data_IF_743531441273
#
_entry.id   IF_743531441273
#
_cell.length_a   1.000
_cell.length_b   1.000
_cell.length_c   1.000
_cell.angle_alpha   90.00
_cell.angle_beta   90.00
_cell.angle_gamma   90.00
#
_symmetry.space_group_name_H-M   'P 1'
#
loop_
_entity.id
_entity.type
_entity.pdbx_description
1 polymer ?
#
# COMPACT_ATOMS: atom_id res chain seq x y z
N UNK A 1 19.78 0.23 27.57
CA UNK A 1 18.60 1.04 28.01
C UNK A 1 17.03 0.86 27.38
N UNK A 2 16.45 -0.20 27.96
CA UNK A 2 15.23 0.25 27.44
C UNK A 2 14.13 1.05 27.42
N UNK A 3 13.38 1.50 25.89
CA UNK A 3 12.39 2.46 26.17
C UNK A 3 11.94 2.62 27.22
N UNK A 4 11.07 1.54 27.65
CA UNK A 4 10.27 1.33 29.41
C UNK A 4 11.27 1.61 30.32
N UNK A 5 12.62 1.58 30.76
CA UNK A 5 13.46 2.22 31.44
C UNK A 5 13.63 3.61 31.48
N UNK A 6 13.97 4.21 30.35
CA UNK A 6 14.01 5.99 30.24
C UNK A 6 12.73 6.11 31.12
N UNK A 7 11.40 5.96 30.87
CA UNK A 7 10.08 6.54 31.23
C UNK A 7 10.26 6.32 32.53
N UNK A 8 10.72 5.10 33.09
CA UNK A 8 10.83 4.73 34.78
C UNK A 8 11.46 5.61 35.15
N UNK A 9 12.78 5.85 34.58
CA UNK A 9 13.80 6.61 35.33
C UNK A 9 12.90 8.51 35.49
N UNK A 10 12.84 8.78 34.19
CA UNK A 10 11.96 9.77 34.13
C UNK A 10 10.96 10.56 35.06
N UNK A 11 10.25 9.39 35.99
CA UNK A 11 8.78 9.08 36.45
C UNK A 11 9.45 9.47 38.07
N UNK A 12 10.40 8.43 38.04
CA UNK A 12 11.43 8.46 39.36
C UNK A 12 11.91 10.08 39.60
N UNK A 13 12.67 10.63 38.64
CA UNK A 13 12.56 12.04 39.00
C UNK A 13 11.57 12.69 39.13
N UNK A 14 10.56 13.08 38.25
CA UNK A 14 9.60 13.75 38.68
C UNK A 14 8.67 13.31 40.21
N UNK A 15 8.67 12.22 40.80
CA UNK A 15 8.06 11.97 42.23
C UNK A 15 9.15 12.80 42.95
N UNK A 16 10.46 12.62 42.70
CA UNK A 16 11.33 13.81 43.66
C UNK A 16 11.10 15.28 43.38
N UNK A 17 10.17 15.75 42.69
CA UNK A 17 10.11 17.30 41.84
C UNK A 17 11.33 17.65 40.97
N UNK A 18 11.93 16.65 40.28
CA UNK A 18 12.87 16.91 39.43
C UNK A 18 12.83 16.26 38.16
N UNK A 19 12.03 17.63 37.60
CA UNK A 19 11.38 18.43 36.36
C UNK A 19 12.54 18.27 34.97
N UNK A 20 13.69 18.84 35.83
CA UNK A 20 15.20 19.14 34.80
C UNK A 20 16.12 17.59 34.35
N UNK A 21 16.22 17.30 36.08
CA UNK A 21 16.10 15.76 35.57
C UNK A 21 15.39 15.02 34.81
N UNK A 22 14.11 14.79 34.98
CA UNK A 22 13.40 14.34 34.43
C UNK A 22 13.18 14.54 32.21
N UNK A 23 13.65 15.45 32.53
CA UNK A 23 13.83 16.15 30.92
C UNK A 23 14.92 15.69 30.43
N UNK A 24 15.84 15.94 30.76
CA UNK A 24 17.07 15.74 30.39
C UNK A 24 17.50 13.92 30.13
N UNK A 25 16.80 13.40 31.22
CA UNK A 25 17.01 11.90 30.29
C UNK A 25 16.02 11.51 29.19
N UNK A 26 14.88 11.90 28.79
CA UNK A 26 13.76 11.76 27.54
C UNK A 26 14.49 12.67 26.96
N UNK A 27 15.01 13.57 27.01
CA UNK A 27 15.90 14.71 25.90
C UNK A 27 17.01 13.62 24.78
N UNK A 28 17.91 12.68 25.96
CA UNK A 28 18.84 12.63 25.88
C UNK A 28 19.14 10.97 25.31
N UNK A 29 18.10 10.39 26.00
CA UNK A 29 17.78 8.51 25.63
C UNK A 29 16.68 8.19 25.17
N UNK A 30 15.67 9.47 25.01
CA UNK A 30 14.44 8.86 24.16
C UNK A 30 13.50 10.12 24.00
N UNK A 31 14.72 10.75 22.55
CA UNK A 31 14.04 11.90 22.32
C UNK A 31 12.57 12.07 21.75
N UNK A 32 11.96 13.22 21.34
CA UNK A 32 11.30 13.67 20.82
C UNK A 32 11.49 14.19 19.43
N UNK A 33 11.40 13.51 18.27
CA UNK A 33 11.96 13.91 16.71
C UNK A 33 10.16 14.57 15.89
N UNK A 34 10.11 15.97 16.14
CA UNK A 34 8.90 16.11 15.06
C UNK A 34 9.22 15.72 13.45
N UNK A 35 8.58 15.36 13.22
CA UNK A 35 8.99 15.26 11.62
C UNK A 35 7.62 15.53 10.71
N UNK A 36 8.04 15.84 9.44
CA UNK A 36 7.09 16.88 8.83
C UNK A 36 6.84 15.72 7.71
N UNK A 37 5.51 15.38 7.72
CA UNK A 37 4.73 14.57 6.82
C UNK A 37 4.91 14.91 5.24
N UNK A 38 5.65 14.07 4.20
CA UNK A 38 5.61 14.62 3.10
C UNK A 38 3.97 14.23 2.33
N UNK A 39 3.88 14.40 1.70
CA UNK A 39 2.69 13.99 0.49
C UNK A 39 2.76 12.68 -0.27
N UNK A 40 1.73 12.42 -0.81
CA UNK A 40 2.57 10.84 -1.64
C UNK A 40 1.23 11.50 -2.85
N UNK A 41 2.27 11.24 -4.11
CA UNK A 41 2.56 12.45 -5.17
C UNK A 41 2.39 11.32 -6.48
N UNK A 42 2.25 10.01 -6.66
CA UNK A 42 2.41 8.83 -7.73
C UNK A 42 1.04 9.21 -8.22
N UNK A 43 1.35 8.84 -9.72
CA UNK A 43 0.37 8.89 -11.14
C UNK A 43 0.09 7.52 -11.03
N UNK A 44 -0.88 6.95 -12.13
CA UNK A 44 -1.52 5.98 -12.22
C UNK A 44 -0.57 5.31 -13.22
N UNK A 45 0.40 5.70 -13.61
CA UNK A 45 1.47 5.35 -14.92
C UNK A 45 2.53 4.98 -13.69
N UNK A 46 2.65 5.68 -12.88
CA UNK A 46 3.82 4.83 -12.00
C UNK A 46 3.44 3.73 -10.64
N UNK A 47 2.53 3.89 -10.49
CA UNK A 47 1.35 3.20 -10.08
C UNK A 47 1.78 1.42 -10.66
N UNK A 48 1.53 1.53 -11.82
CA UNK A 48 1.78 0.38 -13.12
C UNK A 48 2.78 0.09 -13.24
N UNK A 49 3.75 1.37 -13.47
CA UNK A 49 5.59 0.36 -13.34
C UNK A 49 5.85 0.07 -12.41
N UNK A 50 5.47 0.59 -10.76
CA UNK A 50 5.76 -0.46 -9.66
C UNK A 50 5.15 -1.34 -9.50
N UNK A 51 4.16 -2.04 -9.99
CA UNK A 51 3.11 -3.03 -10.13
C UNK A 51 3.99 -4.73 -10.71
N UNK A 52 4.32 -3.71 -12.31
CA UNK A 52 5.30 -4.69 -13.23
C UNK A 52 6.49 -4.38 -12.64
N UNK A 53 7.35 -3.76 -12.00
CA UNK A 53 8.77 -3.97 -11.61
C UNK A 53 8.57 -4.88 -9.84
N UNK A 54 7.50 -5.38 -9.64
CA UNK A 54 7.26 -5.79 -8.43
C UNK A 54 6.70 -7.28 -8.92
N UNK A 55 6.26 -7.23 -10.08
CA UNK A 55 5.79 -8.77 -10.82
C UNK A 55 4.31 -8.96 -10.13
N UNK A 56 3.60 -7.88 -9.72
CA UNK A 56 2.45 -8.44 -9.07
C UNK A 56 2.28 -8.89 -7.87
N UNK A 57 3.02 -9.20 -7.21
CA UNK A 57 3.82 -9.66 -6.07
C UNK A 57 3.54 -8.37 -4.84
N UNK A 58 2.66 -8.84 -4.03
CA UNK A 58 2.41 -8.38 -2.57
C UNK A 58 3.52 -8.75 -1.79
N UNK A 59 4.64 -7.12 -2.10
CA UNK A 59 5.59 -7.18 -0.81
C UNK A 59 5.64 -7.66 0.32
N UNK A 60 4.44 -7.11 0.92
CA UNK A 60 4.42 -7.69 2.82
C UNK A 60 4.26 -8.95 2.55
N UNK A 61 3.73 -9.85 1.85
CA UNK A 61 2.87 -11.16 2.41
C UNK A 61 3.92 -11.76 1.41
N UNK A 62 4.12 -11.84 0.41
CA UNK A 62 4.68 -12.74 -0.64
C UNK A 62 2.87 -13.13 -1.96
N UNK A 63 1.89 -12.41 -1.61
CA UNK A 63 0.55 -12.97 -2.73
C UNK A 63 0.59 -12.51 -3.53
N UNK A 64 0.23 -13.00 -4.67
CA UNK A 64 -0.09 -12.60 -5.95
C UNK A 64 -1.24 -11.84 -6.36
N UNK A 65 -1.21 -10.96 -6.69
CA UNK A 65 -1.98 -9.21 -6.82
C UNK A 65 -2.41 -9.38 -8.32
N UNK A 66 -3.89 -8.83 -8.14
CA UNK A 66 -4.26 -8.91 -10.20
C UNK A 66 -4.10 -7.67 -10.32
N UNK A 67 -4.38 -7.42 -11.58
CA UNK A 67 -4.63 -5.90 -12.60
C UNK A 67 -5.87 -5.50 -12.21
N UNK A 68 -6.41 -4.29 -11.52
CA UNK A 68 -7.18 -3.80 -10.88
C UNK A 68 -8.92 -4.10 -11.89
N UNK A 69 -8.27 -3.69 -13.18
CA UNK A 69 -9.58 -3.79 -14.55
C UNK A 69 -9.82 -5.16 -14.27
N UNK A 70 -9.25 -6.15 -14.24
CA UNK A 70 -10.15 -8.02 -14.17
C UNK A 70 -10.72 -8.10 -13.09
N UNK A 71 -10.57 -7.36 -11.64
CA UNK A 71 -12.35 -7.55 -11.40
C UNK A 71 -13.28 -6.60 -11.41
N UNK A 72 -12.72 -5.53 -11.95
CA UNK A 72 -13.81 -4.28 -12.69
C UNK A 72 -14.32 -5.49 -13.64
N UNK A 73 -14.16 -5.74 -14.56
CA UNK A 73 -14.89 -7.03 -15.58
C UNK A 73 -15.76 -8.02 -15.00
N UNK A 74 -14.94 -8.31 -13.83
CA UNK A 74 -16.21 -9.27 -12.81
C UNK A 74 -17.33 -8.84 -12.61
N UNK A 75 -17.39 -7.60 -12.34
CA UNK A 75 -18.41 -6.91 -11.67
C UNK A 75 -19.32 -6.45 -12.76
N UNK A 76 -18.54 -6.21 -13.62
CA UNK A 76 -18.95 -5.62 -14.83
C UNK A 76 -20.80 -6.97 -15.33
N UNK A 77 -19.48 -7.81 -15.24
CA UNK A 77 -21.09 -9.04 -15.96
C UNK A 77 -21.71 -9.91 -14.77
N UNK A 78 -21.18 -9.49 -13.92
CA UNK A 78 -21.68 -10.45 -12.61
C UNK A 78 -21.96 -9.63 -11.40
N UNK A 79 -22.78 -8.46 -11.64
CA UNK A 79 -22.51 -7.48 -10.78
C UNK A 79 -23.11 -7.98 -8.95
N UNK A 80 -23.99 -8.80 -9.03
CA UNK A 80 -24.59 -9.32 -7.91
C UNK A 80 -23.89 -10.38 -6.95
N UNK A 81 -23.11 -11.09 -7.80
CA UNK A 81 -21.93 -12.37 -7.42
C UNK A 81 -20.68 -11.58 -6.92
N UNK A 82 -20.47 -10.61 -7.55
CA UNK A 82 -19.13 -9.76 -7.54
C UNK A 82 -19.25 -8.53 -7.48
N UNK A 83 -19.89 -7.38 -6.74
CA UNK A 83 -20.53 -6.52 -6.38
C UNK A 83 -18.99 -5.42 -6.62
N UNK A 84 -19.27 -4.47 -6.92
CA UNK A 84 -17.81 -3.47 -7.16
C UNK A 84 -18.86 -1.87 -6.36
N UNK A 85 -17.69 -1.56 -5.14
CA UNK A 85 -18.66 0.20 -4.58
C UNK A 85 -17.50 0.97 -4.76
N UNK A 86 -17.77 2.00 -5.46
CA UNK A 86 -16.65 3.04 -5.53
C UNK A 86 -15.72 3.28 -4.85
N UNK A 87 -16.28 3.56 -3.55
CA UNK A 87 -15.57 4.14 -2.01
C UNK A 87 -15.45 2.42 -1.30
N UNK A 88 -15.64 1.06 -1.93
CA UNK A 88 -15.11 -0.06 -1.28
C UNK A 88 -15.92 -0.11 0.13
N UNK A 89 -17.23 -0.02 0.01
CA UNK A 89 -18.19 0.08 1.46
C UNK A 89 -18.27 -1.44 1.41
N UNK A 90 -17.59 -2.21 2.55
CA UNK A 90 -17.39 -3.31 2.87
C UNK A 90 -18.81 -4.52 3.09
N UNK A 91 -19.96 -3.83 2.90
CA UNK A 91 -21.23 -4.79 2.62
C UNK A 91 -21.83 -4.70 1.13
N UNK A 92 -20.89 -4.07 0.25
CA UNK A 92 -21.36 -3.69 -0.72
C UNK A 92 -20.40 -3.87 -1.77
N UNK A 93 -19.29 -4.29 -1.83
CA UNK A 93 -18.15 -4.70 -2.64
C UNK A 93 -17.60 -6.05 -2.11
N UNK A 94 -17.08 -7.10 -3.14
CA UNK A 94 -16.79 -8.18 -3.14
C UNK A 94 -15.14 -7.44 -2.69
N UNK A 95 -15.31 -8.57 -1.26
CA UNK A 95 -13.50 -8.57 -0.70
C UNK A 95 -12.31 -8.96 -1.47
N UNK A 96 -12.09 -9.61 -2.28
CA UNK A 96 -11.33 -9.25 -3.63
C UNK A 96 -10.82 -8.02 -4.07
N UNK A 97 -11.51 -6.92 -4.08
CA UNK A 97 -10.56 -5.78 -4.38
C UNK A 97 -9.79 -5.48 -3.55
N UNK A 98 -9.78 -5.88 -2.12
CA UNK A 98 -9.22 -5.05 -0.73
C UNK A 98 -7.79 -6.35 -0.59
N UNK A 99 -8.38 -7.44 -0.84
CA UNK A 99 -7.35 -8.68 -0.82
C UNK A 99 -6.44 -9.11 -2.16
N UNK A 100 -6.59 -8.11 -3.10
CA UNK A 100 -6.02 -8.60 -4.89
C UNK A 100 -6.06 -7.63 -5.39
N UNK A 101 -6.32 -5.99 -5.14
CA UNK A 101 -6.13 -5.07 -5.90
C UNK A 101 -4.65 -4.49 -5.67
N UNK A 102 -3.46 -4.15 -5.98
CA UNK A 102 -2.51 -3.89 -5.99
C UNK A 102 -2.51 -2.42 -5.33
N UNK A 103 -1.53 -1.74 -4.66
CA UNK A 103 -1.16 -0.13 -4.30
C UNK A 103 -0.06 -0.42 -4.35
N UNK A 104 0.29 1.07 -4.38
CA UNK A 104 1.63 1.46 -3.93
C UNK A 104 1.68 1.74 -2.36
N UNK A 105 2.39 1.26 -1.80
CA UNK A 105 2.85 1.67 -0.18
C UNK A 105 4.18 2.26 -0.03
N UNK A 106 4.68 3.06 0.70
CA UNK A 106 6.01 3.60 1.14
C UNK A 106 6.90 2.51 2.12
N UNK A 107 7.46 1.72 2.05
CA UNK A 107 8.22 0.75 2.57
C UNK A 107 8.61 1.50 4.42
N UNK A 108 9.01 2.54 4.02
CA UNK A 108 9.21 3.95 5.50
C UNK A 108 8.29 4.73 4.85
N UNK A 109 7.42 4.75 6.37
CA UNK A 109 5.60 5.43 6.37
C UNK A 109 6.26 7.26 6.27
N UNK A 110 5.72 8.29 5.44
CA UNK A 110 5.99 9.48 5.12
C UNK A 110 5.74 10.20 6.27
N UNK A 111 4.91 9.71 7.15
CA UNK A 111 4.52 10.51 8.05
C UNK A 111 5.71 10.16 9.14
N UNK A 112 6.53 9.66 9.26
CA UNK A 112 8.06 9.22 9.75
C UNK A 112 9.07 9.97 9.13
N UNK A 113 8.77 10.22 7.89
CA UNK A 113 9.82 11.60 7.34
C UNK A 113 10.35 10.56 5.93
N UNK A 114 9.60 9.31 5.77
CA UNK A 114 9.90 8.06 4.52
C UNK A 114 9.81 8.88 3.32
N UNK A 115 10.97 9.02 2.28
CA UNK A 115 10.50 9.96 1.04
C UNK A 115 9.39 9.06 0.16
N UNK A 116 8.82 10.46 -0.66
CA UNK A 116 8.31 9.77 -2.02
C UNK A 116 8.40 9.11 -3.27
N UNK A 117 9.78 8.27 -3.10
CA UNK A 117 10.41 7.85 -4.04
C UNK A 117 10.36 6.67 -4.71
N UNK A 118 10.82 5.60 -5.77
CA UNK A 118 10.64 4.33 -6.01
C UNK A 118 11.34 3.30 -4.97
N UNK A 119 12.65 4.35 -4.79
CA UNK A 119 13.51 3.95 -3.77
C UNK A 119 12.56 3.03 -2.24
N UNK A 120 11.78 3.95 -1.50
CA UNK A 120 10.88 3.57 -0.61
C UNK A 120 9.20 3.28 -0.92
N UNK A 121 9.31 2.56 -2.67
CA UNK A 121 8.08 2.25 -3.09
C UNK A 121 8.20 0.61 -3.03
N UNK A 122 6.57 0.10 -2.41
CA UNK A 122 6.77 -1.37 -2.54
C UNK A 122 4.78 -1.67 -3.37
N UNK A 123 4.46 -2.42 -3.88
CA UNK A 123 3.37 -3.38 -4.21
C UNK A 123 3.15 -4.16 -3.46
N UNK A 124 1.77 -3.54 -2.66
CA UNK A 124 1.09 -4.56 -1.58
C UNK A 124 -0.38 -4.37 -1.82
N UNK A 125 -1.34 -5.53 -1.23
CA UNK A 125 -2.66 -5.12 -1.60
C UNK A 125 -3.10 -3.77 -0.54
N UNK A 126 -4.33 -3.91 -0.92
CA UNK A 126 -5.27 -2.45 0.06
C UNK A 126 -5.30 -2.86 1.12
N UNK A 127 -5.43 -4.51 1.36
CA UNK A 127 -5.80 -5.10 2.74
C UNK A 127 -4.44 -4.40 3.34
N UNK A 128 -3.44 -5.21 2.93
CA UNK A 128 -2.01 -5.33 4.08
C UNK A 128 -1.45 -3.46 3.90
N UNK A 129 -1.47 -2.70 3.26
CA UNK A 129 -1.75 -1.54 3.32
C UNK A 129 -2.49 -1.06 4.44
N UNK A 130 -3.57 -0.79 4.15
CA UNK A 130 -4.25 -0.27 5.83
C UNK A 130 -4.09 -1.38 7.37
N UNK A 131 -3.46 -2.26 7.06
CA UNK A 131 -2.79 -2.93 7.79
C UNK A 131 -1.72 -2.40 8.87
N UNK A 132 -0.72 -1.99 7.67
CA UNK A 132 0.22 -1.71 7.76
C UNK A 132 0.66 0.00 7.89
N UNK A 133 -0.46 1.28 7.65
CA UNK A 133 -0.52 2.39 7.92
C UNK A 133 0.33 2.99 8.02
N UNK A 134 0.49 3.79 9.24
CA UNK A 134 1.80 4.10 9.70
C UNK A 134 2.87 4.18 10.31
N UNK A 135 2.81 2.34 10.48
CA UNK A 135 3.61 1.42 11.13
C UNK A 135 4.77 1.00 10.24
N UNK A 136 6.36 1.25 10.81
CA UNK A 136 7.40 0.54 9.93
C UNK A 136 7.33 -1.22 9.69
N UNK A 137 8.02 -1.77 9.18
CA UNK A 137 7.86 -3.16 8.94
C UNK A 137 8.68 -3.54 10.12
N UNK A 138 9.62 -3.07 10.99
CA UNK A 138 9.88 -3.57 12.18
C UNK A 138 9.29 -3.66 13.33
N UNK A 139 8.28 -2.54 12.85
CA UNK A 139 7.42 -1.95 14.50
C UNK A 139 6.42 -3.42 14.63
N UNK A 140 5.89 -3.95 12.93
CA UNK A 140 4.69 -4.96 12.89
C UNK A 140 5.19 -6.07 13.05
N UNK A 141 6.61 -6.60 12.64
CA UNK A 141 7.41 -7.61 13.05
C UNK A 141 7.03 -8.35 11.51
N UNK A 142 7.47 -7.53 10.89
CA UNK A 142 6.69 -8.01 9.19
C UNK A 142 7.84 -7.87 8.36
N UNK A 143 8.67 -8.63 7.63
CA UNK A 143 9.97 -9.11 6.80
C UNK A 143 9.12 -8.42 5.16
N UNK A 144 10.07 -7.70 4.13
CA UNK A 144 10.04 -7.07 3.13
C UNK A 144 10.26 -8.98 2.00
N UNK A 145 9.17 -9.28 1.48
CA UNK A 145 9.48 -10.15 0.33
C UNK A 145 10.17 -10.16 -0.72
N UNK A 146 10.22 -10.82 -1.51
CA UNK A 146 11.13 -10.38 -3.22
C UNK A 146 10.39 -10.21 -4.05
N UNK A 147 10.71 -9.27 -5.12
CA UNK A 147 9.90 -9.00 -6.24
C UNK A 147 9.88 -10.40 -7.16
N UNK A 148 8.37 -10.51 -7.84
CA UNK A 148 8.45 -11.56 -8.66
C UNK A 148 8.80 -10.89 -10.06
N UNK A 149 8.55 -11.94 -10.71
CA UNK A 149 8.49 -11.72 -12.22
C UNK A 149 7.34 -11.77 -12.69
N UNK A 150 7.16 -10.38 -13.91
CA UNK A 150 6.35 -10.04 -14.59
C UNK A 150 5.96 -11.13 -15.67
N UNK A 151 6.90 -11.84 -16.27
CA UNK A 151 6.98 -12.48 -17.43
C UNK A 151 6.26 -13.79 -16.87
N UNK A 152 7.02 -14.43 -15.38
CA UNK A 152 5.96 -15.57 -14.89
C UNK A 152 4.55 -15.21 -14.57
N UNK A 153 4.45 -13.92 -14.13
CA UNK A 153 3.02 -13.54 -13.62
C UNK A 153 2.50 -11.98 -13.86
N UNK A 154 1.63 -11.88 -14.71
CA UNK A 154 1.50 -10.66 -15.59
C UNK A 154 0.68 -9.87 -14.38
N UNK A 155 -0.05 -10.25 -13.35
CA UNK A 155 -0.94 -10.10 -12.74
C UNK A 155 -2.33 -10.31 -13.36
N UNK A 156 -2.58 -10.93 -14.46
CA UNK A 156 -3.77 -11.31 -15.30
C UNK A 156 -3.74 -10.15 -16.38
N UNK A 157 -2.86 -8.94 -16.34
CA UNK A 157 -3.07 -8.04 -17.26
C UNK A 157 -3.34 -8.80 -18.84
N UNK A 158 -3.04 -9.65 -19.45
CA UNK A 158 -2.87 -10.32 -20.76
C UNK A 158 -4.13 -10.45 -21.17
N UNK A 159 -4.67 -11.20 -19.61
CA UNK A 159 -6.04 -12.12 -19.80
C UNK A 159 -7.24 -10.78 -20.14
N UNK A 160 -7.07 -9.66 -18.77
CA UNK A 160 -8.03 -8.79 -18.45
C UNK A 160 -7.66 -8.13 -20.26
N UNK A 161 -6.72 -7.53 -20.85
CA UNK A 161 -6.73 -6.96 -22.72
C UNK A 161 -7.37 -7.83 -23.48
N UNK A 162 -7.21 -9.09 -23.03
CA UNK A 162 -7.83 -9.82 -24.16
C UNK A 162 -9.69 -9.86 -23.95
N UNK A 163 -9.74 -10.13 -22.66
CA UNK A 163 -11.52 -10.20 -22.28
C UNK A 163 -11.92 -8.62 -22.73
N UNK A 164 -11.25 -7.35 -22.58
CA UNK A 164 -11.84 -5.75 -22.92
C UNK A 164 -11.83 -5.88 -24.37
N UNK A 165 -10.82 -6.59 -25.23
CA UNK A 165 -10.67 -6.47 -26.54
C UNK A 165 -12.09 -7.51 -27.58
N UNK A 166 -12.28 -8.61 -26.59
CA UNK A 166 -13.42 -9.69 -27.19
C UNK A 166 -15.06 -8.74 -26.56
N UNK A 167 -14.97 -7.76 -25.77
CA UNK A 167 -16.00 -7.27 -25.91
C UNK A 167 -15.78 -5.67 -25.67
N UNK A 168 -15.95 -4.60 -26.43
CA UNK A 168 -15.04 -2.90 -26.30
C UNK A 168 -16.14 -2.53 -25.46
N UNK A 169 -17.38 -2.87 -25.31
CA UNK A 169 -18.28 -2.22 -24.37
C UNK A 169 -18.24 -1.95 -23.50
N UNK A 170 -17.12 -2.88 -22.58
CA UNK A 170 -16.18 -2.74 -20.85
C UNK A 170 -15.71 -1.46 -21.01
N UNK A 171 -15.14 -0.66 -22.25
CA UNK A 171 -14.46 0.50 -22.26
C UNK A 171 -15.70 1.88 -22.07
N UNK A 172 -16.84 1.36 -21.85
CA UNK A 172 -17.69 2.43 -21.21
C UNK A 172 -17.82 2.79 -19.60
N UNK A 173 -16.78 1.76 -19.03
CA UNK A 173 -16.78 1.84 -17.52
C UNK A 173 -15.34 2.64 -17.52
N UNK A 174 -15.24 3.53 -17.29
CA UNK A 174 -14.04 4.35 -16.89
C UNK A 174 -12.59 3.95 -16.28
N UNK A 175 -13.15 3.14 -15.41
CA UNK A 175 -12.17 2.45 -14.48
C UNK A 175 -11.90 1.35 -15.35
N UNK A 176 -12.38 0.20 -15.84
CA UNK A 176 -11.97 -0.33 -16.85
C UNK A 176 -11.08 0.45 -17.80
N UNK A 177 -11.61 1.46 -18.53
CA UNK A 177 -10.83 2.03 -19.62
C UNK A 177 -9.87 2.30 -19.09
N UNK A 178 -9.34 3.03 -17.62
CA UNK A 178 -8.26 3.60 -17.11
C UNK A 178 -7.04 2.61 -17.22
N UNK A 179 -7.43 1.49 -16.82
CA UNK A 179 -6.44 0.27 -16.78
C UNK A 179 -6.19 -0.49 -18.10
N UNK A 180 -7.20 -0.27 -19.12
CA UNK A 180 -7.24 -1.20 -19.57
C UNK A 180 -6.24 -0.03 -20.85
N UNK A 181 -5.98 1.09 -21.01
CA UNK A 181 -5.04 2.19 -21.52
C UNK A 181 -3.25 1.90 -21.18
N UNK A 182 -3.68 2.05 -19.62
CA UNK A 182 -2.12 1.67 -18.68
C UNK A 182 -1.80 0.14 -19.41
N UNK A 183 -2.72 -0.81 -19.21
CA UNK A 183 -2.30 -2.20 -19.60
C UNK A 183 -1.53 -2.33 -21.36
N UNK A 184 -1.87 -1.85 -21.60
CA UNK A 184 -1.84 -1.83 -23.44
C UNK A 184 -0.52 -0.58 -23.79
N UNK A 185 -0.11 -0.15 -22.93
CA UNK A 185 0.92 1.01 -23.44
C UNK A 185 0.71 2.48 -23.57
N UNK A 186 -0.56 3.04 -23.77
CA UNK A 186 -1.17 4.05 -24.09
C UNK A 186 -1.64 4.95 -23.34
N UNK A 187 -0.63 6.49 -23.79
CA UNK A 187 -0.90 7.40 -22.41
C UNK A 187 -2.39 7.63 -22.47
N UNK A 188 -2.70 8.17 -21.01
CA UNK A 188 -3.43 8.38 -20.38
C UNK A 188 -4.52 9.77 -20.80
#
# INVERSE_FOLDING_TARGET
MEKIDVIEQAAQKLLKHNIAGARSVIETEYPFHKLTAQGRNYTDKQKMAQFICDGFIDRYSGQRLVNPGILKVMSYYMSETFPYHAHWKMEECHNAYWELVPTVDHIYPVVLGGADSPENWATTSMLHNSIKSNWTLEQLNWKMYDAGDYDEYDGMTGLFVKLVEADRELLKDTYIKRWYKLSVGVDL
#
